data_IF_772954239272
#
_entry.id   IF_772954239272
#
_cell.length_a   1.000
_cell.length_b   1.000
_cell.length_c   1.000
_cell.angle_alpha   90.00
_cell.angle_beta   90.00
_cell.angle_gamma   90.00
#
_symmetry.space_group_name_H-M   'P 1'
#
loop_
_entity.id
_entity.type
_entity.pdbx_description
1 polymer ?
#
# COMPACT_ATOMS: atom_id res chain seq x y z
N UNK A 1 25.39 -9.96 -2.47
CA UNK A 1 25.19 -8.63 -2.84
C UNK A 1 24.85 -8.17 -4.45
N UNK A 2 23.74 -7.40 -4.73
CA UNK A 2 22.98 -7.23 -5.20
C UNK A 2 22.36 -5.66 -5.51
N UNK A 3 24.05 -5.35 -5.63
CA UNK A 3 23.57 -3.68 -6.56
C UNK A 3 22.97 -3.26 -7.75
N UNK A 4 22.38 -4.11 -8.10
CA UNK A 4 21.94 -3.40 -9.62
C UNK A 4 21.23 -2.19 -9.82
N UNK A 5 21.66 -0.79 -10.28
CA UNK A 5 21.17 0.46 -10.04
C UNK A 5 19.43 0.00 -11.11
N UNK A 6 18.82 0.54 -10.20
CA UNK A 6 17.08 0.02 -10.43
C UNK A 6 16.99 1.68 -11.18
N UNK A 7 16.42 1.30 -12.35
CA UNK A 7 15.72 2.22 -13.64
C UNK A 7 14.58 2.56 -12.86
N UNK A 8 14.02 3.90 -12.65
CA UNK A 8 12.56 4.25 -12.46
C UNK A 8 12.27 5.33 -13.50
N UNK A 9 10.78 4.72 -13.53
CA UNK A 9 9.90 5.79 -15.11
C UNK A 9 10.00 7.33 -14.17
N UNK A 10 10.48 8.66 -14.70
CA UNK A 10 9.57 9.47 -14.32
C UNK A 10 8.42 9.66 -15.01
N UNK A 11 7.14 10.18 -14.48
CA UNK A 11 5.81 10.35 -14.55
C UNK A 11 5.42 11.35 -14.91
N UNK A 12 4.89 12.03 -15.58
CA UNK A 12 4.56 13.34 -16.27
C UNK A 12 3.25 13.65 -15.61
N UNK A 13 2.72 14.88 -15.03
CA UNK A 13 1.83 15.11 -14.13
C UNK A 13 0.62 14.15 -14.35
N UNK A 14 0.35 14.62 -15.79
CA UNK A 14 -1.10 14.05 -16.86
C UNK A 14 -0.94 12.75 -16.72
N UNK A 15 -0.59 12.07 -16.47
CA UNK A 15 -0.22 10.41 -16.49
C UNK A 15 -0.47 9.75 -15.01
N UNK A 16 0.03 10.99 -14.13
CA UNK A 16 0.22 10.15 -12.51
C UNK A 16 -1.19 9.34 -12.13
N UNK A 17 -2.64 10.23 -12.28
CA UNK A 17 -3.55 9.52 -12.15
C UNK A 17 -4.32 8.48 -12.98
N UNK A 18 -4.20 8.74 -14.28
CA UNK A 18 -4.67 7.55 -14.95
C UNK A 18 -3.91 5.92 -14.71
N UNK A 19 -2.35 6.15 -14.08
CA UNK A 19 -1.39 4.84 -13.95
C UNK A 19 -1.81 4.44 -12.48
N UNK A 20 -2.08 5.26 -11.45
CA UNK A 20 -2.33 4.81 -10.22
C UNK A 20 -4.12 4.41 -9.84
N UNK A 21 -4.69 4.98 -10.80
CA UNK A 21 -5.75 4.07 -10.94
C UNK A 21 -6.17 2.60 -11.72
N UNK A 22 -4.85 2.22 -12.70
CA UNK A 22 -5.06 1.09 -13.05
C UNK A 22 -4.10 0.50 -11.98
N UNK A 23 -2.90 0.91 -11.46
CA UNK A 23 -2.63 -0.38 -10.76
C UNK A 23 -3.19 -0.63 -9.30
N UNK A 24 -4.20 0.56 -8.86
CA UNK A 24 -5.18 0.00 -7.97
C UNK A 24 -6.79 -0.63 -8.19
N UNK A 25 -6.66 -0.87 -9.62
CA UNK A 25 -7.79 -1.91 -9.89
C UNK A 25 -8.11 -3.07 -9.43
N UNK A 26 -7.03 -3.80 -8.55
CA UNK A 26 -6.68 -4.77 -7.67
C UNK A 26 -6.80 -4.62 -6.34
N UNK A 27 -7.15 -3.56 -5.36
CA UNK A 27 -7.67 -3.19 -4.40
C UNK A 27 -6.65 -3.92 -3.04
N UNK A 28 -5.52 -4.04 -3.71
CA UNK A 28 -4.02 -5.16 -3.20
C UNK A 28 -3.61 -5.08 -1.84
N UNK A 29 -4.31 -3.60 -1.25
CA UNK A 29 -3.82 -2.95 -0.18
C UNK A 29 -3.15 -1.80 -0.21
N UNK A 30 -2.74 -0.76 0.45
CA UNK A 30 -1.72 0.69 0.30
C UNK A 30 -0.37 0.33 0.49
N UNK A 31 0.14 -1.12 1.05
CA UNK A 31 1.77 -1.09 1.16
C UNK A 31 1.88 -1.73 0.32
N UNK A 32 1.42 -2.88 -0.29
CA UNK A 32 1.67 -3.69 -1.77
C UNK A 32 1.42 -2.60 -2.71
N UNK A 33 0.50 -2.05 -2.63
CA UNK A 33 0.60 -0.12 -4.08
C UNK A 33 1.66 0.29 -4.23
N UNK A 34 1.97 0.44 -2.58
CA UNK A 34 3.12 1.40 -2.74
C UNK A 34 4.68 0.79 -2.45
N UNK A 35 4.96 -0.93 -2.73
CA UNK A 35 5.66 -1.02 -3.14
C UNK A 35 5.94 -1.88 -4.38
N UNK A 36 4.98 -1.99 -4.99
CA UNK A 36 4.64 -2.34 -6.40
C UNK A 36 5.07 -1.04 -7.36
N UNK A 37 4.63 0.50 -6.97
CA UNK A 37 4.65 1.74 -7.91
C UNK A 37 5.89 1.98 -7.51
N UNK A 38 6.75 2.02 -6.06
CA UNK A 38 8.31 2.47 -5.33
C UNK A 38 8.78 1.54 -6.75
N UNK A 39 9.41 0.69 -6.93
CA UNK A 39 9.84 -0.55 -7.92
C UNK A 39 10.34 -0.07 -9.26
N UNK A 40 8.96 0.74 -10.00
CA UNK A 40 8.66 0.92 -11.33
C UNK A 40 9.01 2.29 -11.33
N UNK A 41 8.67 2.78 -10.83
CA UNK A 41 7.85 4.65 -10.72
C UNK A 41 8.55 5.41 -10.12
N UNK A 42 8.75 7.40 -9.54
CA UNK A 42 9.21 8.28 -9.29
C UNK A 42 8.94 9.14 -9.43
N UNK A 43 8.36 9.91 -8.41
CA UNK A 43 7.88 11.47 -8.63
C UNK A 43 7.57 11.87 -6.88
N UNK A 44 7.89 12.95 -6.33
CA UNK A 44 7.74 13.44 -5.15
C UNK A 44 6.85 13.46 -4.36
N UNK A 45 5.86 13.17 -4.93
CA UNK A 45 4.71 12.85 -4.53
C UNK A 45 3.94 11.80 -4.33
N UNK A 46 4.71 10.65 -4.62
CA UNK A 46 4.46 9.32 -4.93
C UNK A 46 2.94 8.75 -4.09
N UNK A 47 3.39 8.40 -2.88
CA UNK A 47 3.15 8.12 -1.50
C UNK A 47 1.82 8.69 -1.31
N UNK A 48 1.97 10.16 -1.26
CA UNK A 48 0.47 10.87 -0.93
C UNK A 48 -0.41 10.79 -2.38
N UNK A 49 -0.09 10.39 -3.44
CA UNK A 49 -1.02 10.53 -4.11
C UNK A 49 -1.41 8.90 -4.67
N UNK A 50 -0.53 7.83 -3.62
CA UNK A 50 -1.33 6.62 -3.07
C UNK A 50 -2.40 6.53 -2.00
N UNK A 51 -1.88 7.28 -1.14
CA UNK A 51 -3.12 7.56 -0.08
C UNK A 51 -3.92 7.79 -0.52
N UNK A 52 -4.24 9.38 -1.01
CA UNK A 52 -5.23 10.11 -1.72
C UNK A 52 -5.89 9.03 -2.28
N UNK A 53 -5.45 8.02 -3.41
CA UNK A 53 -6.55 7.27 -3.78
C UNK A 53 -7.01 6.37 -3.40
N UNK A 54 -6.16 5.95 -2.26
CA UNK A 54 -6.39 4.78 -1.14
C UNK A 54 -8.32 5.22 -0.24
N UNK A 55 -7.91 6.46 0.19
CA UNK A 55 -9.13 7.05 0.85
C UNK A 55 -9.95 7.27 0.00
N UNK A 56 -10.50 7.83 -1.08
CA UNK A 56 -11.10 7.72 -1.99
C UNK A 56 -11.77 6.62 -2.33
N UNK A 57 -11.28 5.34 -2.47
CA UNK A 57 -11.68 4.35 -2.28
C UNK A 57 -12.92 4.03 -1.32
N UNK A 58 -13.85 3.33 -1.82
CA UNK A 58 -15.34 3.29 -1.26
C UNK A 58 -14.81 1.83 -0.91
N UNK A 59 -14.73 0.78 -1.43
CA UNK A 59 -14.37 -0.25 -1.19
C UNK A 59 -13.07 -0.81 -0.14
N UNK A 60 -12.30 -0.48 -0.44
CA UNK A 60 -11.23 -0.38 0.49
C UNK A 60 -11.10 0.46 2.30
N UNK A 61 -12.16 1.64 1.99
CA UNK A 61 -12.55 2.57 3.15
C UNK A 61 -13.66 1.38 3.94
N UNK A 62 -14.38 0.80 3.45
CA UNK A 62 -15.45 -0.44 4.45
C UNK A 62 -14.63 -0.92 4.86
N UNK A 63 -14.02 -2.02 3.47
CA UNK A 63 -13.07 -3.15 4.16
C UNK A 63 -11.91 -2.69 5.59
N UNK A 64 -11.84 -1.47 5.74
CA UNK A 64 -10.42 -1.08 6.13
C UNK A 64 -11.14 -0.84 7.80
N UNK A 65 -12.30 -0.96 7.86
CA UNK A 65 -13.16 -0.83 9.13
C UNK A 65 -13.33 -2.09 9.56
N UNK A 66 -13.85 -3.09 9.10
CA UNK A 66 -14.45 -4.66 9.45
C UNK A 66 -12.93 -5.47 9.70
N UNK A 67 -12.03 -5.04 9.82
CA UNK A 67 -10.57 -5.54 10.74
C UNK A 67 -11.14 -5.29 12.24
N UNK A 68 -12.34 -5.78 12.48
CA UNK A 68 -12.21 -6.35 14.33
C UNK A 68 -10.46 -6.62 15.29
N UNK A 69 -10.27 -5.82 15.91
CA UNK A 69 -9.37 -6.48 16.61
C UNK A 69 -9.17 -7.75 17.11
N UNK A 70 -8.36 -8.68 16.53
CA UNK A 70 -8.61 -9.85 17.53
C UNK A 70 -8.59 -9.82 19.36
N UNK A 71 -9.33 -10.46 20.02
CA UNK A 71 -8.42 -10.16 21.33
C UNK A 71 -7.45 -10.97 21.08
N UNK A 72 -6.71 -9.75 22.11
CA UNK A 72 -5.37 -9.81 22.78
C UNK A 72 -5.52 -11.57 23.69
N UNK A 73 -5.44 -12.69 22.63
CA UNK A 73 -4.80 -13.85 23.49
C UNK A 73 -3.60 -13.55 24.49
N UNK A 74 -3.83 -13.73 26.04
CA UNK A 74 -3.25 -13.79 26.70
C UNK A 74 -2.57 -14.99 26.54
N UNK A 75 -1.21 -14.92 26.90
CA UNK A 75 -0.34 -15.78 27.26
C UNK A 75 -0.63 -16.74 28.64
N UNK A 76 -1.05 -17.90 27.87
CA UNK A 76 -0.92 -18.76 29.24
C UNK A 76 0.70 -19.12 30.04
N UNK A 77 0.78 -18.63 31.09
CA UNK A 77 1.42 -18.63 32.13
C UNK A 77 1.60 -19.91 32.74
N UNK A 78 2.37 -21.30 32.25
CA UNK A 78 2.31 -22.47 32.83
C UNK A 78 2.29 -22.30 34.23
N UNK A 79 1.10 -23.23 34.61
CA UNK A 79 0.62 -23.54 36.14
C UNK A 79 1.66 -24.60 36.81
N UNK A 80 3.12 -24.50 36.26
CA UNK A 80 3.70 -25.05 37.84
C UNK A 80 5.34 -24.92 37.22
N UNK A 81 6.10 -25.01 38.00
CA UNK A 81 8.01 -25.13 38.00
C UNK A 81 8.36 -26.08 37.16
#
# INVERSE_FOLDING_TARGET
MRTGASIRAIVSTCFKNRLLRHLYSTHSGMGRMKAEVQRYFWWSSLDKDIEDLARQCQSCTVNAKQSAKAPLQKWNVPNQP
#
